data_IF_478421887487
#
_entry.id   IF_478421887487
#
_cell.length_a   1.000
_cell.length_b   1.000
_cell.length_c   1.000
_cell.angle_alpha   90.00
_cell.angle_beta   90.00
_cell.angle_gamma   90.00
#
_symmetry.space_group_name_H-M   'P 1'
#
loop_
_entity.id
_entity.type
_entity.pdbx_description
1 polymer ?
#
# COMPACT_ATOMS: atom_id res chain seq x y z
N UNK A 1 -10.12 17.77 22.77
CA UNK A 1 -10.28 17.26 21.05
C UNK A 1 -9.91 15.97 20.50
N UNK A 2 -10.46 15.02 20.42
CA UNK A 2 -10.08 13.93 19.68
C UNK A 2 -9.24 14.11 18.61
N UNK A 3 -7.94 13.91 18.46
CA UNK A 3 -6.89 14.00 17.12
C UNK A 3 -7.62 13.58 15.95
N UNK A 4 -7.98 14.28 14.56
CA UNK A 4 -8.28 13.90 13.93
C UNK A 4 -7.11 13.09 13.19
N UNK A 5 -7.11 11.74 12.83
CA UNK A 5 -6.23 11.29 11.72
C UNK A 5 -7.06 11.33 10.35
N UNK A 6 -5.93 11.65 9.40
CA UNK A 6 -5.87 11.90 7.84
C UNK A 6 -5.09 11.08 7.21
N UNK A 7 -5.90 10.20 6.21
CA UNK A 7 -4.60 8.70 6.15
C UNK A 7 -5.08 9.12 4.21
N UNK A 8 -4.15 8.26 3.75
CA UNK A 8 -4.41 7.57 2.23
C UNK A 8 -4.74 6.73 1.73
N UNK A 9 -5.59 6.20 1.08
CA UNK A 9 -5.60 4.92 0.44
C UNK A 9 -5.63 4.29 -1.22
N UNK A 10 -5.14 3.26 -1.38
CA UNK A 10 -4.42 2.82 -3.00
C UNK A 10 -5.04 1.47 -2.67
N UNK A 11 -5.62 1.19 -4.33
CA UNK A 11 -5.80 -0.27 -4.73
C UNK A 11 -4.38 -0.54 -5.72
N UNK A 12 -3.44 0.29 -5.87
CA UNK A 12 -2.85 0.06 -6.47
C UNK A 12 -2.50 -0.05 -8.36
N UNK A 13 -4.14 0.52 -8.74
CA UNK A 13 -4.09 0.97 -10.08
C UNK A 13 -2.80 1.10 -11.02
N UNK A 14 -2.84 0.67 -12.23
CA UNK A 14 -1.94 0.67 -12.87
C UNK A 14 -2.17 2.31 -13.63
N UNK A 15 -1.43 3.35 -13.41
CA UNK A 15 -1.79 4.55 -13.77
C UNK A 15 -1.47 4.66 -15.28
N UNK A 16 -2.24 5.44 -15.69
CA UNK A 16 -1.51 6.00 -17.36
C UNK A 16 -0.73 7.26 -18.02
N UNK A 17 0.10 6.83 -18.66
CA UNK A 17 1.12 7.43 -19.24
C UNK A 17 0.69 8.46 -20.10
N UNK A 18 1.45 9.34 -20.59
CA UNK A 18 1.04 10.60 -21.30
C UNK A 18 0.39 10.53 -22.46
N UNK A 19 1.00 9.18 -23.17
CA UNK A 19 0.89 8.75 -24.48
C UNK A 19 -0.27 7.39 -24.63
N UNK A 20 -1.09 7.98 -23.25
CA UNK A 20 -2.21 6.79 -23.20
C UNK A 20 -2.07 5.40 -22.76
N UNK A 21 -0.81 4.81 -23.18
CA UNK A 21 -0.46 3.28 -22.53
C UNK A 21 -0.40 3.02 -20.91
N UNK A 22 -1.17 2.42 -20.26
CA UNK A 22 -0.69 1.47 -18.90
C UNK A 22 0.92 1.55 -18.42
N UNK A 23 1.25 2.23 -17.04
CA UNK A 23 2.40 1.86 -16.89
C UNK A 23 2.34 0.42 -16.26
N UNK A 24 3.83 -0.13 -16.33
CA UNK A 24 4.31 -1.70 -16.34
C UNK A 24 4.10 -1.87 -14.64
N UNK A 25 3.11 -2.84 -14.03
CA UNK A 25 3.58 -2.87 -12.49
C UNK A 25 4.40 -2.74 -11.76
N UNK A 26 5.77 -3.52 -12.21
CA UNK A 26 6.73 -2.98 -11.53
C UNK A 26 7.38 -1.59 -11.39
N UNK A 27 6.46 -0.65 -11.93
CA UNK A 27 6.88 0.75 -12.08
C UNK A 27 5.96 1.13 -11.43
N UNK A 28 4.44 0.85 -11.36
CA UNK A 28 3.28 1.18 -10.51
C UNK A 28 3.47 0.92 -8.82
N UNK A 29 4.13 -0.56 -8.49
CA UNK A 29 4.55 -0.96 -7.24
C UNK A 29 5.45 0.09 -6.67
N UNK A 30 6.35 0.96 -7.54
CA UNK A 30 7.76 1.78 -6.92
C UNK A 30 7.42 2.99 -6.47
N UNK A 31 5.99 3.65 -7.70
CA UNK A 31 5.44 4.56 -7.40
C UNK A 31 4.64 5.08 -6.33
N UNK A 32 3.67 3.68 -5.99
CA UNK A 32 3.16 3.38 -4.49
C UNK A 32 4.59 3.54 -3.45
N UNK A 33 5.53 3.04 -3.46
CA UNK A 33 6.35 3.36 -2.78
C UNK A 33 6.68 4.64 -2.31
N UNK A 34 7.08 5.50 -3.49
CA UNK A 34 7.87 6.67 -3.62
C UNK A 34 6.64 7.76 -2.92
N UNK A 35 5.44 7.24 -3.34
CA UNK A 35 3.80 8.36 -2.74
C UNK A 35 3.81 7.62 -1.51
N UNK A 36 4.07 6.31 -0.67
CA UNK A 36 4.03 6.32 0.91
C UNK A 36 5.33 7.18 1.53
N UNK A 37 6.51 6.98 0.68
CA UNK A 37 7.53 7.84 1.05
C UNK A 37 6.91 9.81 1.12
N UNK A 38 6.36 10.19 0.15
CA UNK A 38 5.95 11.63 -0.10
C UNK A 38 4.96 11.85 1.25
N UNK A 39 3.80 10.93 1.50
CA UNK A 39 2.95 11.46 2.43
C UNK A 39 3.38 10.87 4.03
N UNK A 40 4.53 10.21 4.50
CA UNK A 40 5.17 10.51 5.51
C UNK A 40 6.09 11.84 5.67
N UNK A 41 6.61 12.38 4.58
CA UNK A 41 7.28 13.31 4.42
C UNK A 41 6.24 14.82 5.01
N UNK A 42 5.33 14.42 4.31
CA UNK A 42 4.22 16.04 4.37
C UNK A 42 2.98 15.90 5.25
N UNK A 43 3.44 15.03 6.31
CA UNK A 43 2.56 14.78 7.69
C UNK A 43 1.09 13.96 7.48
N UNK A 44 0.97 13.14 6.40
CA UNK A 44 -0.16 12.12 6.15
C UNK A 44 0.09 11.15 7.22
N UNK A 45 -0.86 10.80 8.36
CA UNK A 45 -1.08 10.06 9.65
C UNK A 45 -0.89 8.43 8.82
N UNK A 46 -1.27 8.26 7.92
CA UNK A 46 -1.77 6.49 7.61
C UNK A 46 -1.72 6.63 6.10
N UNK A 47 -1.11 5.37 5.78
CA UNK A 47 -0.95 5.25 4.04
C UNK A 47 -1.77 3.45 3.98
N UNK A 48 -3.24 3.20 3.43
CA UNK A 48 -3.90 1.78 3.39
C UNK A 48 -3.41 1.36 1.85
N UNK A 49 -2.88 0.33 1.78
CA UNK A 49 -2.52 -0.48 0.29
C UNK A 49 -3.91 -1.65 0.00
N UNK A 50 -4.62 -1.89 -0.85
CA UNK A 50 -5.40 -2.57 -0.92
C UNK A 50 -4.65 -3.72 -1.82
N UNK A 51 -5.54 -4.78 -1.33
CA UNK A 51 -5.52 -6.26 -2.29
C UNK A 51 -6.34 -6.05 -3.37
N UNK A 52 -5.65 -6.97 -4.87
CA UNK A 52 -6.24 -7.36 -6.10
C UNK A 52 -5.56 -7.97 -6.76
N UNK A 53 -6.57 -8.61 -7.34
CA UNK A 53 -6.63 -10.21 -8.56
C UNK A 53 -6.58 -9.75 -9.57
N UNK A 54 -6.19 -8.62 -10.36
CA UNK A 54 -6.92 -8.59 -11.48
C UNK A 54 -5.62 -7.49 -12.38
N UNK A 55 -5.76 -7.58 -13.84
CA UNK A 55 -4.51 -6.79 -14.53
C UNK A 55 -4.17 -5.78 -14.83
N UNK A 56 -5.28 -5.20 -14.29
CA UNK A 56 -5.57 -3.37 -14.16
C UNK A 56 -5.09 -2.76 -12.84
N UNK A 57 -4.37 -3.68 -12.20
CA UNK A 57 -4.32 -3.29 -10.39
C UNK A 57 -2.63 -3.91 -10.46
N UNK A 58 -1.29 -3.34 -9.90
CA UNK A 58 -0.35 -4.31 -9.70
C UNK A 58 -0.06 -4.64 -8.11
N UNK A 59 -1.20 -4.66 -7.45
CA UNK A 59 -0.46 -4.80 -6.01
C UNK A 59 -1.92 -6.32 -5.21
N UNK A 60 -0.76 -7.30 -5.47
CA UNK A 60 -1.83 -8.85 -5.12
C UNK A 60 -1.42 -9.36 -3.48
N UNK A 61 -0.64 -8.49 -2.87
CA UNK A 61 0.19 -9.02 -1.78
C UNK A 61 0.54 -7.57 -0.92
N UNK A 62 -0.67 -6.93 -0.52
CA UNK A 62 -0.35 -5.64 0.32
C UNK A 62 1.12 -5.48 0.99
N UNK A 63 0.76 -6.36 2.08
CA UNK A 63 2.17 -6.63 2.90
C UNK A 63 3.28 -6.53 2.60
N UNK A 64 3.76 -7.64 1.90
CA UNK A 64 4.99 -7.30 0.86
C UNK A 64 5.29 -5.74 0.12
N UNK A 65 4.29 -4.84 0.01
CA UNK A 65 4.55 -3.64 -0.65
C UNK A 65 5.02 -2.74 0.78
N UNK A 66 3.78 -2.90 1.35
CA UNK A 66 3.71 -2.21 2.95
C UNK A 66 5.29 -2.22 3.82
N UNK A 67 5.85 -3.53 3.61
CA UNK A 67 7.22 -4.23 4.17
C UNK A 67 8.23 -3.10 3.45
N UNK A 68 8.46 -2.82 2.29
CA UNK A 68 8.95 -2.02 0.96
C UNK A 68 8.79 -0.62 1.81
N UNK A 69 7.92 -0.22 2.41
CA UNK A 69 7.29 1.35 2.96
C UNK A 69 7.75 1.16 4.11
N UNK A 70 7.61 -0.14 4.96
CA UNK A 70 8.41 0.70 6.50
C UNK A 70 9.77 0.56 6.55
N UNK A 71 10.48 0.09 5.51
CA UNK A 71 11.81 0.27 5.23
C UNK A 71 12.50 1.79 4.69
N UNK A 72 11.13 2.45 4.63
CA UNK A 72 11.63 3.91 3.60
C UNK A 72 10.85 4.92 4.31
N UNK A 73 9.96 4.55 5.29
CA UNK A 73 9.71 5.63 6.19
C UNK A 73 9.25 5.87 7.91
N UNK A 74 9.25 6.67 8.06
CA UNK A 74 9.31 6.57 9.75
C UNK A 74 8.63 7.13 10.51
N UNK A 75 7.22 7.47 10.20
CA UNK A 75 6.58 8.14 11.30
C UNK A 75 5.12 7.52 10.58
N UNK A 76 4.80 7.56 9.37
CA UNK A 76 3.10 6.98 8.64
C UNK A 76 2.91 5.69 8.95
N UNK A 77 1.58 5.49 9.85
CA UNK A 77 1.32 4.01 9.91
C UNK A 77 0.55 3.38 8.98
N UNK A 78 1.27 2.19 8.82
CA UNK A 78 0.83 1.25 7.48
C UNK A 78 -0.51 0.20 7.89
N UNK A 79 -1.17 0.24 6.72
CA UNK A 79 -2.57 -0.78 6.84
C UNK A 79 -2.70 -1.48 5.56
N UNK A 80 -3.34 -2.60 5.85
CA UNK A 80 -3.79 -3.13 4.39
C UNK A 80 -5.35 -2.32 4.38
N UNK A 81 -5.68 -2.02 3.41
CA UNK A 81 -7.03 -1.17 3.02
C UNK A 81 -7.98 -2.06 1.36
N UNK A 82 -8.39 -3.31 1.52
CA UNK A 82 -7.91 -4.45 2.78
C UNK A 82 -6.92 -5.66 2.33
N UNK A 83 -6.75 -6.29 3.35
CA UNK A 83 -6.69 -7.80 2.83
C UNK A 83 -7.84 -8.86 2.85
N UNK A 84 -8.01 -9.11 1.72
CA UNK A 84 -9.18 -10.14 1.56
C UNK A 84 -9.10 -11.83 2.45
N UNK A 85 -9.26 -10.67 3.43
CA UNK A 85 -9.16 -12.06 4.82
C UNK A 85 -9.61 -13.85 4.21
N UNK A 86 -11.09 -13.67 3.60
CA UNK A 86 -11.92 -14.67 3.22
C UNK A 86 -11.43 -15.33 2.38
N UNK A 87 -10.16 -15.21 1.91
CA UNK A 87 -9.68 -16.30 1.18
C UNK A 87 -8.09 -15.81 1.55
N UNK A 88 -7.34 -15.59 2.79
CA UNK A 88 -6.25 -15.98 2.89
C UNK A 88 -6.31 -16.94 4.32
N UNK A 89 -4.83 -17.26 4.15
CA UNK A 89 -4.59 -18.24 5.80
C UNK A 89 -4.42 -16.84 6.57
N UNK A 90 -5.40 -17.05 7.85
CA UNK A 90 -5.17 -16.13 8.63
C UNK A 90 -4.22 -16.49 9.99
N UNK A 91 -3.50 -17.47 9.95
CA UNK A 91 -2.39 -17.25 10.80
C UNK A 91 -0.95 -17.20 9.88
N UNK A 92 -1.14 -17.05 8.12
CA UNK A 92 -0.04 -16.48 7.43
C UNK A 92 -0.57 -14.69 7.30
N UNK A 93 -1.49 -14.03 7.45
CA UNK A 93 -2.03 -12.76 7.67
C UNK A 93 -1.65 -11.83 8.92
N UNK A 94 -1.73 -12.85 10.00
CA UNK A 94 -1.33 -12.73 11.39
C UNK A 94 0.72 -12.45 11.49
N UNK A 95 0.84 -13.69 11.05
CA UNK A 95 2.60 -13.27 11.21
C UNK A 95 3.09 -12.47 10.59
N UNK A 96 2.74 -12.36 9.22
CA UNK A 96 3.08 -10.88 7.94
C UNK A 96 3.21 -9.70 8.62
N UNK A 97 2.09 -9.30 9.40
CA UNK A 97 1.48 -7.96 9.78
C UNK A 97 2.09 -7.86 11.36
N UNK A 98 2.05 -9.31 12.00
CA UNK A 98 3.26 -9.42 13.09
C UNK A 98 4.79 -9.24 12.53
N UNK A 99 5.54 -9.82 11.21
CA UNK A 99 6.66 -9.16 11.14
C UNK A 99 6.97 -7.90 10.68
N UNK A 100 5.89 -6.97 9.94
CA UNK A 100 6.03 -5.48 9.51
C UNK A 100 5.89 -4.87 10.72
N UNK A 101 5.00 -5.02 12.10
CA UNK A 101 5.27 -4.09 12.94
C UNK A 101 6.52 -4.11 13.54
#
# INVERSE_FOLDING_TARGET
MTDVVMGLDTFGDLPTQDDGALVGHARAIRQVVDEAVLADQVGVDVIAVGEQHRPDYSVSAPDVVLAGIAGRTSRIRLASGVTVLSSDDPVRVYQRFATLD
#
